data_IF_498853432548
#
_entry.id   IF_498853432548
#
_cell.length_a   1.000
_cell.length_b   1.000
_cell.length_c   1.000
_cell.angle_alpha   90.00
_cell.angle_beta   90.00
_cell.angle_gamma   90.00
#
_symmetry.space_group_name_H-M   'P 1'
#
loop_
_entity.id
_entity.type
_entity.pdbx_description
1 polymer ?
#
# COMPACT_ATOMS: atom_id res chain seq x y z
N UNK A 1 3.39 -23.44 11.83
CA UNK A 1 2.46 -23.80 10.74
C UNK A 1 1.03 -23.25 10.86
N UNK A 2 0.54 -23.78 12.07
CA UNK A 2 -0.98 -24.05 12.52
C UNK A 2 -0.73 -22.09 13.24
N UNK A 3 -0.25 -21.78 13.95
CA UNK A 3 -0.12 -20.25 14.56
C UNK A 3 -0.36 -19.02 13.25
N UNK A 4 0.71 -19.42 12.44
CA UNK A 4 0.54 -18.77 11.06
C UNK A 4 -0.42 -18.82 10.47
N UNK A 5 -1.03 -19.52 9.64
CA UNK A 5 -2.65 -19.89 9.49
C UNK A 5 -3.31 -19.08 10.42
N UNK A 6 -3.45 -19.19 11.81
CA UNK A 6 -4.61 -19.07 12.25
C UNK A 6 -4.48 -17.27 12.52
N UNK A 7 -3.34 -16.58 12.73
CA UNK A 7 -3.16 -15.11 12.27
C UNK A 7 -3.51 -14.67 11.10
N UNK A 8 -2.98 -15.39 9.90
CA UNK A 8 -3.44 -14.95 9.08
C UNK A 8 -5.34 -15.22 8.38
N UNK A 9 -5.93 -15.69 9.38
CA UNK A 9 -7.64 -15.78 9.36
C UNK A 9 -8.08 -14.78 10.12
N UNK A 10 -7.53 -14.72 11.25
CA UNK A 10 -7.80 -13.20 11.80
C UNK A 10 -7.74 -11.93 11.10
N UNK A 11 -6.67 -12.01 10.34
CA UNK A 11 -6.10 -10.76 9.62
C UNK A 11 -7.22 -10.26 8.68
N UNK A 12 -7.45 -11.91 7.95
CA UNK A 12 -8.34 -11.60 6.61
C UNK A 12 -10.06 -11.59 7.28
N UNK A 13 -10.03 -11.82 8.44
CA UNK A 13 -11.54 -11.55 9.14
C UNK A 13 -11.65 -9.80 8.91
N UNK A 14 -11.01 -9.57 9.45
CA UNK A 14 -10.62 -8.06 10.15
C UNK A 14 -10.60 -7.16 8.88
N UNK A 15 -9.98 -7.45 7.68
CA UNK A 15 -9.81 -6.54 6.69
C UNK A 15 -11.09 -6.94 6.08
N UNK A 16 -11.92 -7.93 5.97
CA UNK A 16 -13.33 -7.96 5.37
C UNK A 16 -14.37 -7.01 6.61
N UNK A 17 -14.09 -6.75 7.57
CA UNK A 17 -15.05 -5.80 8.69
C UNK A 17 -14.53 -4.91 8.55
N UNK A 18 -13.25 -4.16 8.38
CA UNK A 18 -13.14 -3.15 8.03
C UNK A 18 -13.43 -2.56 6.49
N UNK A 19 -13.36 -3.40 5.84
CA UNK A 19 -13.78 -2.55 4.17
C UNK A 19 -15.34 -3.10 4.27
N UNK A 20 -16.14 -3.66 4.60
CA UNK A 20 -17.74 -3.09 5.40
C UNK A 20 -18.22 -1.86 5.67
N UNK A 21 -17.05 -1.50 6.53
CA UNK A 21 -17.27 -0.35 7.37
C UNK A 21 -17.19 1.13 6.03
N UNK A 22 -18.25 1.89 6.27
CA UNK A 22 -18.66 3.38 5.61
C UNK A 22 -17.78 4.56 6.36
N UNK A 23 -17.40 4.36 7.09
CA UNK A 23 -16.49 5.43 8.17
C UNK A 23 -14.92 5.52 7.76
N UNK A 24 -14.59 6.73 7.00
CA UNK A 24 -13.20 7.22 6.85
C UNK A 24 -12.60 8.09 7.20
N UNK A 25 -11.89 8.38 7.27
CA UNK A 25 -11.35 9.98 7.57
C UNK A 25 -9.90 9.84 6.78
N UNK A 26 -9.37 10.66 5.46
CA UNK A 26 -8.36 10.82 5.17
C UNK A 26 -7.27 11.53 6.15
N UNK A 27 -6.39 10.70 6.93
CA UNK A 27 -5.21 11.02 7.60
C UNK A 27 -4.47 10.11 7.72
N UNK A 28 -3.30 11.13 8.26
CA UNK A 28 -2.28 9.95 8.64
C UNK A 28 -2.92 9.14 9.76
N UNK A 29 -3.94 9.38 10.64
CA UNK A 29 -4.01 8.78 11.65
C UNK A 29 -5.00 7.48 11.66
N UNK A 30 -5.97 8.11 10.47
CA UNK A 30 -6.93 6.94 10.02
C UNK A 30 -5.66 5.04 9.80
N UNK A 31 -4.50 5.62 8.77
CA UNK A 31 -3.53 4.56 8.38
C UNK A 31 -3.14 3.97 9.55
N UNK A 32 -2.61 4.84 10.91
CA UNK A 32 -2.05 4.08 11.98
C UNK A 32 -3.39 3.01 13.31
N UNK A 33 -4.70 3.83 12.67
CA UNK A 33 -5.88 3.30 13.14
C UNK A 33 -6.31 1.40 12.75
N UNK A 34 -5.89 2.08 11.49
CA UNK A 34 -6.06 0.81 10.29
C UNK A 34 -5.07 -0.44 10.75
N UNK A 35 -3.58 0.02 10.94
CA UNK A 35 -3.30 -0.99 11.12
C UNK A 35 -3.15 -1.67 12.57
N UNK A 36 -3.75 -1.15 13.86
CA UNK A 36 -4.27 -0.97 15.07
C UNK A 36 -5.02 -2.45 15.17
N UNK A 37 -6.16 -2.32 14.54
CA UNK A 37 -7.38 -2.81 14.00
C UNK A 37 -7.13 -4.24 13.37
N UNK A 38 -6.00 -4.54 12.52
CA UNK A 38 -5.50 -5.10 11.68
C UNK A 38 -4.85 -6.39 12.85
N UNK A 39 -4.07 -5.52 13.09
CA UNK A 39 -2.90 -6.68 14.12
C UNK A 39 -3.26 -6.19 15.43
N UNK A 40 -3.80 -5.94 16.49
CA UNK A 40 -4.35 -6.50 17.90
C UNK A 40 -4.20 -7.31 17.98
N UNK A 41 -3.71 -7.92 18.98
CA UNK A 41 -2.96 -9.04 19.25
C UNK A 41 -2.43 -9.74 18.72
N UNK A 42 -2.61 -9.38 17.54
CA UNK A 42 -1.23 -10.40 16.60
C UNK A 42 0.04 -9.66 16.68
N UNK A 43 0.35 -8.39 16.69
CA UNK A 43 1.56 -7.86 17.06
C UNK A 43 1.17 -6.75 18.28
N UNK A 44 2.59 -6.82 18.95
CA UNK A 44 2.70 -5.75 20.09
C UNK A 44 2.48 -4.54 19.60
N UNK A 45 3.73 -4.17 18.51
CA UNK A 45 3.73 -2.96 18.02
C UNK A 45 2.32 -2.65 17.17
N UNK A 46 1.18 -3.25 17.26
CA UNK A 46 -0.10 -2.59 16.34
C UNK A 46 -0.46 -1.41 16.56
N UNK A 47 -0.74 -0.50 15.37
CA UNK A 47 -0.92 1.01 15.53
C UNK A 47 0.70 1.55 15.92
N UNK A 48 1.33 1.51 16.09
CA UNK A 48 2.91 1.82 16.65
C UNK A 48 3.73 2.52 15.32
N UNK A 49 4.47 3.78 14.97
CA UNK A 49 5.43 3.70 14.37
C UNK A 49 6.48 2.92 14.76
N UNK A 50 7.43 2.52 13.84
CA UNK A 50 8.51 1.69 14.11
C UNK A 50 9.43 2.95 14.57
N UNK A 51 10.13 2.25 15.83
CA UNK A 51 11.64 3.27 16.57
C UNK A 51 12.51 2.96 15.99
N UNK A 52 12.66 2.39 14.75
CA UNK A 52 14.16 1.96 14.24
C UNK A 52 13.91 1.88 12.93
N UNK A 53 15.23 1.96 11.92
CA UNK A 53 15.24 1.56 10.69
C UNK A 53 15.12 0.33 10.51
N UNK A 54 14.61 -0.06 9.37
CA UNK A 54 14.69 -1.16 8.32
C UNK A 54 14.64 -1.70 7.44
N UNK A 55 15.23 -2.67 6.64
CA UNK A 55 15.51 -3.00 5.86
C UNK A 55 14.89 -4.58 5.66
N UNK A 56 14.81 -4.47 4.23
CA UNK A 56 13.85 -6.04 3.89
C UNK A 56 14.26 -6.42 2.57
N UNK A 57 15.33 -7.66 2.62
CA UNK A 57 15.07 -8.34 1.48
C UNK A 57 14.27 -8.83 0.32
N UNK A 58 14.02 -8.58 -1.17
CA UNK A 58 13.22 -8.74 -1.93
C UNK A 58 13.54 -9.58 -2.79
N UNK A 59 12.53 -10.60 -3.28
CA UNK A 59 12.81 -11.80 -4.25
C UNK A 59 12.94 -11.18 -6.07
N UNK A 60 11.89 -10.21 -6.35
CA UNK A 60 11.99 -9.79 -7.45
C UNK A 60 13.15 -8.30 -7.46
N UNK A 61 13.90 -8.06 -6.38
CA UNK A 61 14.97 -7.30 -6.82
C UNK A 61 16.24 -8.26 -6.68
N UNK A 62 16.12 -9.70 -6.71
CA UNK A 62 17.37 -10.64 -6.36
C UNK A 62 18.19 -10.16 -5.42
N UNK A 63 17.43 -10.11 -4.13
CA UNK A 63 18.02 -10.01 -2.66
C UNK A 63 18.21 -8.63 -2.26
N UNK A 64 17.86 -7.62 -3.34
CA UNK A 64 18.39 -6.00 -2.93
C UNK A 64 16.78 -5.13 -1.94
N UNK A 65 17.21 -4.68 -1.33
CA UNK A 65 16.12 -3.63 -0.71
C UNK A 65 15.82 -2.01 -1.31
N UNK A 66 14.47 -2.18 -1.15
CA UNK A 66 13.96 -0.87 -1.12
C UNK A 66 14.49 0.37 -0.04
N UNK A 67 14.64 1.65 0.03
CA UNK A 67 15.38 2.60 0.72
C UNK A 67 13.61 3.07 1.29
N UNK A 68 13.54 2.55 2.95
CA UNK A 68 12.35 3.26 3.35
C UNK A 68 13.05 4.38 4.27
N UNK A 69 11.78 5.23 4.98
CA UNK A 69 11.87 6.48 5.64
C UNK A 69 12.56 6.14 6.48
N UNK A 70 13.61 7.02 7.08
CA UNK A 70 14.01 7.21 8.30
C UNK A 70 13.31 7.04 9.26
N UNK A 71 13.27 6.34 10.65
CA UNK A 71 12.17 6.21 11.80
C UNK A 71 11.81 7.68 12.06
N UNK A 72 13.00 8.51 12.30
CA UNK A 72 12.71 9.77 12.82
C UNK A 72 12.19 10.68 11.70
N UNK A 73 12.20 10.13 10.53
CA UNK A 73 11.31 11.03 9.67
C UNK A 73 10.13 10.87 9.18
N UNK A 74 9.28 9.84 9.53
CA UNK A 74 8.17 8.97 9.19
C UNK A 74 7.12 9.95 9.29
N UNK A 75 6.97 10.35 10.70
CA UNK A 75 5.74 11.14 10.76
C UNK A 75 5.07 12.40 10.14
N UNK A 76 6.52 13.54 9.93
CA UNK A 76 6.50 14.19 9.19
C UNK A 76 6.69 14.27 7.57
N UNK A 77 6.98 12.62 7.19
CA UNK A 77 7.06 12.55 5.28
C UNK A 77 5.46 12.02 5.59
N UNK A 78 4.98 11.20 6.22
CA UNK A 78 2.90 11.11 6.19
C UNK A 78 2.48 12.35 6.39
N UNK A 79 2.71 13.01 7.31
CA UNK A 79 2.13 14.58 7.26
C UNK A 79 1.82 15.55 5.93
N UNK A 80 3.51 15.72 5.40
CA UNK A 80 3.74 16.39 4.18
C UNK A 80 2.90 15.32 2.63
N UNK A 81 2.88 13.80 2.72
CA UNK A 81 2.09 13.40 1.44
C UNK A 81 0.64 13.32 1.59
N UNK A 82 0.17 13.50 2.61
CA UNK A 82 -1.29 13.40 2.87
C UNK A 82 -1.57 14.48 3.09
N UNK A 83 -1.03 15.80 3.47
CA UNK A 83 -1.06 17.13 2.76
C UNK A 83 -1.29 17.27 1.39
N UNK A 84 -0.13 16.42 0.75
CA UNK A 84 -0.13 17.36 -0.66
C UNK A 84 -0.98 16.16 -1.43
N UNK A 85 -1.76 15.11 -1.67
CA UNK A 85 -2.83 14.70 -2.05
C UNK A 85 -4.17 15.11 -1.38
N UNK A 86 -4.30 15.69 -0.43
CA UNK A 86 -5.48 16.45 -0.25
C UNK A 86 -5.28 18.05 -1.24
N UNK A 87 -4.39 18.57 -1.28
CA UNK A 87 -4.21 19.60 -2.34
C UNK A 87 -4.64 19.30 -3.83
N UNK A 88 -4.40 17.83 -3.98
CA UNK A 88 -4.94 17.28 -5.64
C UNK A 88 -6.06 17.22 -6.16
N UNK A 89 -6.04 17.76 -6.78
CA UNK A 89 -7.92 17.31 -7.71
C UNK A 89 -7.75 15.89 -8.86
N UNK A 90 -8.86 15.56 -8.49
CA UNK A 90 -8.60 14.34 -9.64
C UNK A 90 -10.37 14.79 -10.72
N UNK A 91 -10.80 16.28 -10.57
CA UNK A 91 -11.29 16.67 -11.44
C UNK A 91 -10.86 17.14 -12.37
N UNK A 92 -11.34 16.54 -13.36
CA UNK A 92 -11.55 16.86 -14.91
C UNK A 92 -10.18 16.21 -15.37
N UNK A 93 -9.66 15.38 -14.83
CA UNK A 93 -8.53 13.73 -14.95
C UNK A 93 -9.25 13.12 -15.63
N UNK A 94 -8.51 12.14 -16.69
CA UNK A 94 -9.13 10.95 -17.48
C UNK A 94 -9.02 9.74 -16.31
N UNK A 95 -9.34 9.17 -16.39
CA UNK A 95 -9.22 7.72 -15.49
C UNK A 95 -7.97 7.57 -15.80
N UNK A 96 -7.08 7.30 -16.79
CA UNK A 96 -5.62 6.81 -16.53
C UNK A 96 -4.87 7.95 -16.08
N UNK A 97 -5.05 8.84 -16.43
CA UNK A 97 -4.22 10.00 -15.34
C UNK A 97 -4.63 10.16 -13.98
N UNK A 98 -5.82 9.22 -13.65
CA UNK A 98 -6.28 9.59 -11.66
C UNK A 98 -5.44 8.03 -11.14
N UNK A 99 -5.53 6.84 -12.28
CA UNK A 99 -4.52 5.81 -11.91
C UNK A 99 -2.86 5.68 -12.18
N UNK A 100 -2.38 6.98 -12.70
CA UNK A 100 -1.20 7.29 -12.22
C UNK A 100 -1.10 8.20 -11.54
N UNK A 101 -2.06 8.99 -10.72
CA UNK A 101 -1.25 9.55 -9.76
C UNK A 101 -1.83 8.51 -8.71
N UNK A 102 -2.82 8.29 -8.41
CA UNK A 102 -3.27 7.21 -7.25
C UNK A 102 -2.00 6.49 -6.76
N UNK A 103 -1.19 5.56 -7.94
CA UNK A 103 -0.12 4.51 -8.33
C UNK A 103 1.23 5.35 -7.65
N UNK A 104 1.01 6.63 -7.45
CA UNK A 104 2.33 6.98 -6.99
C UNK A 104 1.86 7.72 -5.68
N UNK A 105 1.07 8.03 -5.16
CA UNK A 105 0.27 8.73 -3.86
C UNK A 105 0.18 7.05 -2.68
N UNK A 106 0.14 5.86 -3.52
CA UNK A 106 -0.24 4.76 -3.07
C UNK A 106 1.21 3.96 -2.84
N UNK A 107 2.05 4.12 -3.72
CA UNK A 107 3.71 4.29 -3.54
C UNK A 107 4.01 4.27 -2.84
N UNK A 108 4.11 5.92 -2.21
CA UNK A 108 4.40 7.05 -1.69
C UNK A 108 4.02 6.75 -0.56
N UNK A 109 3.42 6.28 0.03
CA UNK A 109 2.71 6.29 1.53
C UNK A 109 3.34 4.78 2.00
N UNK A 110 3.62 3.68 0.84
CA UNK A 110 4.11 2.54 1.31
C UNK A 110 5.59 2.30 2.05
N UNK A 111 6.47 3.37 0.76
CA UNK A 111 7.67 3.72 0.41
C UNK A 111 8.13 3.96 1.98
N UNK A 112 7.06 4.73 2.54
CA UNK A 112 7.50 5.36 4.12
C UNK A 112 7.77 4.38 5.09
N UNK A 113 6.59 3.15 4.94
CA UNK A 113 7.05 1.75 5.78
C UNK A 113 6.92 2.03 7.16
N UNK A 114 5.71 3.07 7.62
CA UNK A 114 5.95 3.30 9.21
C UNK A 114 6.24 2.02 10.16
N UNK A 115 5.59 0.96 9.55
CA UNK A 115 5.09 -0.22 10.78
C UNK A 115 6.35 -0.90 10.86
N UNK A 116 6.49 -1.94 11.71
CA UNK A 116 7.32 -2.70 11.69
C UNK A 116 7.26 -3.95 10.71
N UNK A 117 5.61 -4.51 10.67
CA UNK A 117 5.36 -5.58 10.04
C UNK A 117 4.08 -5.10 9.40
N UNK A 118 3.53 -5.82 8.08
CA UNK A 118 1.89 -5.30 7.94
C UNK A 118 1.71 -3.98 7.15
N UNK A 119 2.93 -3.42 6.55
CA UNK A 119 2.49 -2.10 5.48
C UNK A 119 2.30 -2.50 4.62
N UNK A 120 1.94 -3.27 3.80
CA UNK A 120 1.52 -3.77 2.59
C UNK A 120 0.43 -3.80 2.77
N UNK A 121 -0.90 -4.69 3.53
CA UNK A 121 -1.86 -4.87 3.91
C UNK A 121 -2.73 -3.35 4.64
N UNK A 122 -1.69 -2.89 5.31
CA UNK A 122 -2.65 -1.72 5.94
C UNK A 122 -2.59 -0.35 4.74
N UNK A 123 -1.44 -0.21 3.54
CA UNK A 123 -1.64 0.11 2.99
C UNK A 123 -2.82 0.17 1.70
N UNK A 124 -3.40 -1.56 1.27
CA UNK A 124 -3.84 -1.91 0.82
C UNK A 124 -5.29 -1.74 1.05
N UNK A 125 -5.79 -1.73 2.56
CA UNK A 125 -7.10 -1.48 2.70
C UNK A 125 -7.48 -0.23 3.08
N UNK A 126 -6.18 0.78 3.52
CA UNK A 126 -6.19 2.03 3.32
C UNK A 126 -6.76 2.79 1.99
N UNK A 127 -5.94 2.47 0.91
CA UNK A 127 -6.19 2.47 -0.39
C UNK A 127 -8.15 2.07 -0.90
N UNK A 128 -8.06 1.00 -0.65
CA UNK A 128 -9.21 0.54 -0.78
C UNK A 128 -10.66 1.33 -0.42
N UNK A 129 -10.55 1.85 0.52
CA UNK A 129 -11.45 2.90 1.53
C UNK A 129 -11.40 3.72 0.52
N UNK A 130 -10.19 4.51 0.73
CA UNK A 130 -9.79 6.22 0.01
C UNK A 130 -10.74 5.65 -1.42
N UNK A 131 -10.13 4.89 -2.15
CA UNK A 131 -11.12 5.00 -3.40
C UNK A 131 -12.49 4.84 -3.45
N UNK A 132 -12.94 3.55 -2.49
CA UNK A 132 -14.51 4.09 -2.13
C UNK A 132 -14.98 5.55 -1.74
N UNK A 133 -14.41 6.47 -1.28
CA UNK A 133 -14.63 8.29 -0.78
C UNK A 133 -15.23 8.50 -2.89
N UNK A 134 -14.49 8.20 -3.93
CA UNK A 134 -14.60 8.46 -4.67
C UNK A 134 -15.89 7.93 -5.51
N UNK A 135 -16.52 7.20 -4.71
CA UNK A 135 -17.99 6.69 -5.62
C UNK A 135 -17.65 5.37 -6.03
N UNK A 136 -16.26 4.71 -6.05
CA UNK A 136 -15.80 3.64 -6.69
C UNK A 136 -16.30 2.40 -6.25
N UNK A 137 -16.75 1.17 -6.88
CA UNK A 137 -16.97 0.15 -6.32
C UNK A 137 -15.18 -0.67 -6.32
N UNK A 138 -15.25 -1.24 -5.33
CA UNK A 138 -13.52 -1.79 -5.14
C UNK A 138 -13.44 -2.86 -4.10
N UNK A 139 -13.67 -4.39 -3.94
CA UNK A 139 -13.49 -5.06 -3.29
C UNK A 139 -12.39 -5.84 -3.33
N UNK A 140 -12.14 -6.31 -2.05
CA UNK A 140 -10.24 -6.67 -1.55
C UNK A 140 -10.34 -7.66 -2.23
N UNK A 141 -10.78 -8.29 -3.25
CA UNK A 141 -10.92 -9.88 -4.30
C UNK A 141 -9.19 -9.97 -4.67
N UNK A 142 -9.27 -8.53 -5.62
CA UNK A 142 -8.12 -8.31 -6.77
C UNK A 142 -6.96 -8.34 -5.74
N UNK A 143 -6.63 -7.72 -4.54
CA UNK A 143 -5.84 -7.38 -3.95
C UNK A 143 -5.44 -8.58 -3.30
N UNK A 144 -6.52 -9.30 -2.53
CA UNK A 144 -6.37 -10.82 -2.03
C UNK A 144 -5.73 -11.77 -3.09
N UNK A 145 -6.00 -11.60 -4.41
CA UNK A 145 -5.68 -13.07 -5.55
C UNK A 145 -4.28 -12.39 -6.42
N UNK A 146 -4.19 -11.32 -5.94
CA UNK A 146 -2.90 -10.70 -6.84
C UNK A 146 -1.69 -10.05 -6.00
N UNK A 147 -1.88 -10.70 -4.08
CA UNK A 147 -1.06 -9.53 -3.21
C UNK A 147 0.16 -9.42 -3.48
N UNK A 148 0.82 -10.88 -4.15
CA UNK A 148 2.07 -11.17 -4.42
C UNK A 148 2.63 -9.87 -5.62
N UNK A 149 2.10 -9.81 -6.53
CA UNK A 149 1.85 -8.84 -7.62
C UNK A 149 1.72 -7.14 -6.97
N UNK A 150 0.74 -7.12 -5.92
CA UNK A 150 0.48 -5.80 -5.56
C UNK A 150 1.96 -5.19 -4.81
N UNK A 151 2.26 -6.02 -4.35
CA UNK A 151 3.89 -5.94 -3.54
C UNK A 151 4.61 -5.79 -4.23
N UNK A 152 5.31 -6.51 -5.62
CA UNK A 152 6.46 -6.87 -6.30
C UNK A 152 6.03 -5.47 -6.91
N UNK A 153 4.97 -4.53 -7.49
CA UNK A 153 4.77 -3.46 -8.02
C UNK A 153 5.22 -2.23 -7.37
N UNK A 154 5.24 -2.09 -5.76
CA UNK A 154 5.38 -1.35 -4.75
C UNK A 154 6.92 -1.12 -4.95
N UNK A 155 7.44 -2.23 -4.78
CA UNK A 155 8.87 -2.60 -4.70
C UNK A 155 9.51 -1.93 -6.19
N UNK A 156 9.14 -2.67 -7.25
CA UNK A 156 9.51 -1.51 -8.12
C UNK A 156 9.39 -0.22 -8.59
N UNK A 157 8.05 0.16 -7.99
CA UNK A 157 8.21 1.51 -8.12
C UNK A 157 8.80 2.66 -6.95
N UNK A 158 9.82 1.62 -6.05
CA UNK A 158 10.52 2.69 -5.03
C UNK A 158 12.31 2.09 -5.44
N UNK A 159 12.61 1.44 -6.37
CA UNK A 159 13.59 0.91 -6.49
C UNK A 159 13.90 1.47 -7.54
N UNK A 160 15.91 2.01 -7.36
CA UNK A 160 17.17 2.49 -8.46
C UNK A 160 17.97 1.68 -8.24
N UNK A 161 18.10 1.24 -9.82
CA UNK A 161 20.11 0.43 -9.28
C UNK A 161 20.63 1.06 -10.96
N UNK A 162 21.14 2.28 -10.96
CA UNK A 162 21.54 3.13 -11.80
C UNK A 162 22.97 2.45 -12.49
N UNK A 163 23.46 1.94 -11.86
CA UNK A 163 24.31 0.46 -12.05
C UNK A 163 24.16 -0.03 -13.36
N UNK A 164 22.94 -0.71 -13.05
CA UNK A 164 22.28 -2.02 -14.05
C UNK A 164 21.38 -1.72 -14.52
N UNK A 165 20.69 -0.05 -15.21
CA UNK A 165 19.79 0.76 -15.61
C UNK A 165 18.47 0.41 -15.22
N UNK A 166 18.93 0.29 -13.75
CA UNK A 166 16.94 -0.18 -13.55
C UNK A 166 16.58 1.09 -12.60
N UNK A 167 15.44 1.48 -13.12
CA UNK A 167 14.71 2.76 -12.91
C UNK A 167 13.33 2.87 -12.07
N UNK A 168 13.37 3.42 -11.02
CA UNK A 168 11.93 3.32 -10.45
C UNK A 168 11.11 3.25 -10.96
N UNK A 169 9.96 2.90 -11.55
CA UNK A 169 8.35 3.01 -11.94
C UNK A 169 7.19 2.03 -11.77
N UNK A 170 6.49 3.29 -11.40
CA UNK A 170 4.84 3.20 -11.44
C UNK A 170 4.02 2.01 -12.54
N UNK A 171 4.82 1.82 -13.79
CA UNK A 171 3.71 0.83 -14.50
C UNK A 171 3.31 -0.39 -13.83
N UNK A 172 3.85 -0.83 -13.31
CA UNK A 172 3.15 -2.51 -12.98
C UNK A 172 2.28 -2.02 -11.92
N UNK A 173 2.13 -1.27 -11.07
CA UNK A 173 1.21 -0.43 -10.30
C UNK A 173 0.08 -0.20 -11.03
N UNK A 174 0.56 0.87 -12.01
CA UNK A 174 -0.30 1.38 -13.32
C UNK A 174 -1.44 0.16 -13.49
N UNK A 175 -0.63 -1.04 -14.21
CA UNK A 175 -1.60 -2.03 -14.52
C UNK A 175 -2.74 -3.02 -13.25
N UNK A 176 -1.76 -2.72 -12.81
CA UNK A 176 -3.06 -3.58 -11.55
C UNK A 176 -4.14 -2.37 -11.06
N UNK A 177 -4.10 -1.28 -10.91
CA UNK A 177 -5.43 -0.49 -10.41
C UNK A 177 -6.11 -0.23 -12.16
N UNK A 178 -5.67 -0.23 -13.12
CA UNK A 178 -6.25 -0.40 -14.31
C UNK A 178 -7.25 -1.90 -14.51
N UNK A 179 -6.66 -2.71 -13.92
CA UNK A 179 -7.12 -4.05 -14.08
C UNK A 179 -8.37 -3.61 -12.71
N UNK A 180 -8.08 -3.31 -12.02
CA UNK A 180 -9.37 -3.12 -11.05
C UNK A 180 -10.41 -1.86 -10.80
N UNK A 181 -9.77 -0.35 -11.87
CA UNK A 181 -11.08 0.29 -11.93
C UNK A 181 -11.43 0.68 -13.08
N UNK A 182 -10.63 0.27 -14.14
CA UNK A 182 -11.44 0.27 -15.51
C UNK A 182 -11.44 -0.78 -16.43
N UNK A 183 -11.56 -2.18 -15.55
CA UNK A 183 -11.62 -3.44 -16.19
C UNK A 183 -11.21 -4.01 -17.27
N UNK A 184 -9.75 -3.32 -17.26
CA UNK A 184 -8.94 -4.03 -18.52
C UNK A 184 -8.58 -5.44 -17.36
N UNK A 185 -7.38 -6.37 -18.54
CA UNK A 185 -7.24 -7.60 -18.14
C UNK A 185 -6.19 -7.04 -18.73
N UNK A 186 -4.94 -6.75 -18.36
CA UNK A 186 -3.26 -6.74 -18.71
C UNK A 186 -3.17 -8.03 -17.44
N UNK A 187 -2.20 -8.94 -18.39
CA UNK A 187 -1.28 -9.48 -17.47
C UNK A 187 -0.60 -9.52 -16.52
N UNK A 188 -0.79 -9.40 -15.25
CA UNK A 188 0.24 -9.50 -14.07
C UNK A 188 1.10 -10.53 -13.94
N UNK A 189 2.51 -9.79 -14.09
CA UNK A 189 3.59 -11.16 -13.88
C UNK A 189 4.39 -10.59 -12.85
N UNK A 190 4.76 -11.21 -11.92
CA UNK A 190 5.99 -10.70 -10.99
C UNK A 190 7.15 -10.87 -11.81
N UNK A 191 7.63 -11.22 -12.84
CA UNK A 191 9.11 -11.38 -13.41
C UNK A 191 8.41 -11.10 -15.20
#
# INVERSE_FOLDING_TARGET
>A
VQAETKEADIVSARIAMLLGERTFQFSPVELLTIHRRLFEGVFEHAGRIRPYNISKREWVLKGDSVIYAACDSIKDTLEYDFYTEKQFSYEGLSLQESVKHLAKFTSDIWQIHPFCEGNTRTTAVFVIKYMKTFGLEVSNDVFAEHSWYFRNALVRANYNNLKNGIHATTEYLELFFSNLLLNTNYELKNR
#
